data_IF_734940252203
#
_entry.id   IF_734940252203
#
_cell.length_a   1.000
_cell.length_b   1.000
_cell.length_c   1.000
_cell.angle_alpha   90.00
_cell.angle_beta   90.00
_cell.angle_gamma   90.00
#
_symmetry.space_group_name_H-M   'P 1'
#
loop_
_entity.id
_entity.type
_entity.pdbx_description
1 polymer ?
#
# COMPACT_ATOMS: atom_id res chain seq x y z
N UNK A 1 -27.86 16.07 -27.40
CA UNK A 1 -28.06 14.92 -27.70
C UNK A 1 -27.10 14.25 -27.74
N UNK A 2 -26.67 13.29 -26.31
CA UNK A 2 -26.00 12.32 -26.10
C UNK A 2 -26.33 11.39 -26.66
N UNK A 3 -25.25 10.53 -27.24
CA UNK A 3 -25.35 8.88 -27.47
C UNK A 3 -25.41 8.24 -26.61
N UNK A 4 -26.15 7.01 -26.16
CA UNK A 4 -26.31 6.30 -25.54
C UNK A 4 -24.77 5.24 -25.11
N UNK A 5 -24.27 5.06 -23.94
CA UNK A 5 -23.68 3.81 -24.21
C UNK A 5 -24.10 2.61 -23.94
N UNK A 6 -23.44 2.09 -25.33
CA UNK A 6 -23.95 0.04 -25.21
C UNK A 6 -22.84 -0.39 -23.99
N UNK A 7 -23.77 -0.25 -23.06
CA UNK A 7 -22.77 -1.30 -21.83
C UNK A 7 -23.09 -3.06 -22.95
N UNK A 8 -21.56 -3.11 -23.16
CA UNK A 8 -21.32 -4.73 -23.50
C UNK A 8 -21.17 -5.79 -22.22
N UNK A 9 -22.44 -6.23 -22.39
CA UNK A 9 -22.94 -7.17 -21.20
C UNK A 9 -21.41 -8.33 -21.57
N UNK A 10 -20.57 -8.89 -20.96
CA UNK A 10 -19.98 -9.59 -21.18
C UNK A 10 -20.30 -10.86 -20.43
N UNK A 11 -20.19 -12.10 -21.12
CA UNK A 11 -21.18 -13.29 -20.85
C UNK A 11 -20.32 -13.72 -19.43
N UNK A 12 -21.36 -13.98 -18.35
CA UNK A 12 -20.74 -14.36 -17.27
C UNK A 12 -20.64 -15.55 -16.66
N UNK A 13 -19.66 -16.24 -17.25
CA UNK A 13 -18.97 -17.33 -16.64
C UNK A 13 -19.00 -17.87 -15.51
N UNK A 14 -19.92 -18.28 -14.67
CA UNK A 14 -19.73 -18.07 -13.25
C UNK A 14 -18.64 -18.82 -12.82
N UNK A 15 -17.85 -17.70 -12.19
CA UNK A 15 -16.33 -18.52 -11.63
C UNK A 15 -16.88 -19.64 -10.93
N UNK A 16 -18.03 -19.46 -9.97
CA UNK A 16 -18.45 -20.63 -9.05
C UNK A 16 -18.75 -22.25 -9.69
N UNK A 17 -18.63 -22.35 -11.14
CA UNK A 17 -18.49 -23.47 -11.87
C UNK A 17 -17.38 -24.14 -11.93
N UNK A 18 -16.19 -23.78 -11.92
CA UNK A 18 -14.78 -24.07 -11.88
C UNK A 18 -14.60 -25.13 -11.13
N UNK A 19 -14.69 -26.97 -11.70
CA UNK A 19 -14.85 -27.83 -10.70
C UNK A 19 -12.98 -28.37 -9.88
N UNK A 20 -12.51 -27.19 -10.35
CA UNK A 20 -11.38 -27.14 -10.18
C UNK A 20 -11.33 -26.06 -8.14
N UNK A 21 -11.72 -25.17 -8.69
CA UNK A 21 -11.86 -24.42 -7.45
C UNK A 21 -12.32 -24.70 -6.34
N UNK A 22 -11.75 -24.81 -5.08
CA UNK A 22 -12.08 -25.31 -4.10
C UNK A 22 -13.11 -23.80 -3.10
N UNK A 23 -12.39 -22.83 -3.29
CA UNK A 23 -13.17 -21.35 -2.39
C UNK A 23 -12.90 -20.12 -3.85
N UNK A 24 -14.17 -19.24 -4.02
CA UNK A 24 -13.86 -18.25 -4.69
C UNK A 24 -14.48 -17.12 -3.84
N UNK A 25 -13.26 -16.23 -3.43
CA UNK A 25 -13.27 -14.74 -2.55
C UNK A 25 -13.67 -13.33 -3.37
N UNK A 26 -15.02 -12.66 -3.62
CA UNK A 26 -15.10 -11.84 -4.66
C UNK A 26 -13.93 -10.90 -3.97
N UNK A 27 -13.73 -10.01 -4.84
CA UNK A 27 -12.57 -8.86 -4.78
C UNK A 27 -13.31 -7.81 -3.65
N UNK A 28 -12.96 -6.99 -2.90
CA UNK A 28 -13.58 -6.67 -1.75
C UNK A 28 -12.79 -5.13 -1.49
N UNK A 29 -13.24 -3.71 -1.36
CA UNK A 29 -12.74 -2.51 -1.24
C UNK A 29 -12.50 -2.42 0.37
N UNK A 30 -11.29 -1.95 0.75
CA UNK A 30 -10.77 -1.55 2.10
C UNK A 30 -10.14 -0.67 1.92
N UNK A 31 -10.94 0.39 2.89
CA UNK A 31 -10.83 1.68 3.23
C UNK A 31 -8.95 1.67 4.29
N UNK A 32 -8.47 2.87 3.88
CA UNK A 32 -6.97 3.11 4.34
C UNK A 32 -7.51 3.42 5.75
N UNK A 33 -7.06 2.75 6.94
CA UNK A 33 -6.55 2.91 8.32
C UNK A 33 -5.80 4.07 9.09
N UNK A 34 -5.41 4.69 8.38
CA UNK A 34 -4.08 5.94 9.18
C UNK A 34 -4.79 6.59 10.24
N UNK A 35 -3.40 6.41 11.07
CA UNK A 35 -3.52 7.21 11.93
C UNK A 35 -2.15 7.97 11.75
N UNK A 36 -1.96 9.33 12.06
CA UNK A 36 -0.91 10.07 12.80
C UNK A 36 0.20 8.83 13.11
N UNK A 37 1.34 8.56 12.60
CA UNK A 37 1.95 6.70 13.55
C UNK A 37 2.43 7.50 14.89
N UNK A 38 3.09 8.62 14.91
CA UNK A 38 3.63 9.11 16.29
C UNK A 38 2.48 9.23 17.31
N UNK A 39 0.99 9.57 17.05
CA UNK A 39 0.20 9.58 17.93
C UNK A 39 -0.52 8.53 18.33
N UNK A 40 -0.65 7.81 17.29
CA UNK A 40 -0.94 6.31 17.52
C UNK A 40 -0.12 5.59 18.40
N UNK A 41 1.30 5.99 19.07
CA UNK A 41 2.21 4.92 19.81
C UNK A 41 2.60 5.94 20.53
N UNK A 42 1.74 7.12 20.85
CA UNK A 42 1.55 7.64 22.31
C UNK A 42 3.25 8.13 21.95
N UNK A 43 4.10 8.08 21.47
CA UNK A 43 5.70 8.63 21.34
C UNK A 43 5.53 10.12 21.22
N UNK A 44 6.20 11.05 21.89
CA UNK A 44 6.89 12.08 21.23
C UNK A 44 7.80 11.79 19.79
N UNK A 45 7.63 13.20 19.36
CA UNK A 45 8.09 13.12 17.94
C UNK A 45 9.34 13.64 17.93
N UNK A 46 10.03 13.49 18.96
CA UNK A 46 11.57 13.82 19.21
C UNK A 46 12.18 12.66 19.05
N UNK A 47 13.49 12.42 18.05
CA UNK A 47 14.13 11.61 18.28
C UNK A 47 14.94 10.86 18.98
N UNK A 48 14.48 9.85 19.61
CA UNK A 48 14.83 9.36 20.71
C UNK A 48 16.25 9.28 20.50
N UNK A 49 16.97 10.22 21.57
CA UNK A 49 18.34 10.12 21.74
C UNK A 49 19.19 8.58 21.76
N UNK A 50 18.30 7.58 22.44
CA UNK A 50 18.93 6.83 22.59
C UNK A 50 18.59 5.45 21.91
N UNK A 51 16.64 5.13 21.90
CA UNK A 51 15.93 4.02 21.43
C UNK A 51 16.59 3.06 20.55
N UNK A 52 17.04 3.83 19.29
CA UNK A 52 17.56 3.24 17.62
C UNK A 52 18.70 2.88 18.18
N UNK A 53 19.77 3.49 18.84
CA UNK A 53 20.97 2.78 19.76
C UNK A 53 20.70 1.64 20.28
N UNK A 54 19.80 1.40 21.24
CA UNK A 54 19.43 0.50 22.06
C UNK A 54 18.75 -0.95 21.53
N UNK A 55 18.14 -0.13 20.19
CA UNK A 55 17.64 -1.71 19.11
C UNK A 55 18.59 -1.96 18.62
N UNK A 56 20.08 -1.79 18.32
CA UNK A 56 20.54 -1.80 17.48
C UNK A 56 19.67 -1.79 15.44
N UNK A 57 19.31 -0.58 15.83
CA UNK A 57 18.64 0.85 14.73
C UNK A 57 17.67 -0.73 14.01
N UNK A 58 17.27 -1.96 15.10
CA UNK A 58 16.60 -2.68 14.31
C UNK A 58 16.99 -4.08 13.34
N UNK A 59 18.32 -4.53 14.22
CA UNK A 59 18.88 -5.29 13.40
C UNK A 59 18.42 -6.84 13.58
N UNK A 60 18.23 -7.42 12.54
CA UNK A 60 17.25 -8.17 11.86
C UNK A 60 15.46 -8.54 12.60
N UNK A 61 15.33 -7.23 12.22
CA UNK A 61 13.79 -7.12 12.15
C UNK A 61 13.12 -6.63 10.83
N UNK A 62 12.32 -7.49 10.26
CA UNK A 62 11.40 -7.00 9.16
C UNK A 62 10.32 -6.85 9.36
N UNK A 63 9.92 -5.36 9.11
CA UNK A 63 8.84 -4.48 9.22
C UNK A 63 8.14 -4.56 7.62
N UNK A 64 6.91 -4.83 7.32
CA UNK A 64 6.23 -5.38 6.19
C UNK A 64 5.04 -4.24 6.32
N UNK A 65 5.22 -3.27 5.34
CA UNK A 65 3.94 -2.05 5.42
C UNK A 65 3.40 -2.12 4.07
N UNK A 66 2.20 -2.56 4.02
CA UNK A 66 1.13 -2.18 3.01
C UNK A 66 0.53 -1.06 3.64
N UNK A 67 0.57 -0.04 2.30
CA UNK A 67 0.07 1.02 2.47
C UNK A 67 0.01 1.97 1.02
N UNK A 68 -0.17 3.27 0.72
CA UNK A 68 -0.21 3.93 -0.34
C UNK A 68 1.74 4.90 0.09
N UNK A 69 2.09 5.24 0.69
CA UNK A 69 2.60 6.76 1.13
C UNK A 69 4.43 6.21 0.88
N UNK A 70 4.88 4.71 0.15
CA UNK A 70 6.22 4.84 0.15
C UNK A 70 6.92 5.59 -0.94
N UNK A 71 6.20 5.78 -2.08
CA UNK A 71 6.76 6.63 -3.19
C UNK A 71 7.13 8.39 -2.93
N UNK A 72 6.26 8.66 -1.49
CA UNK A 72 6.63 10.07 -1.01
C UNK A 72 7.69 10.01 -0.25
N UNK A 73 7.76 8.73 0.68
CA UNK A 73 8.74 8.13 1.43
C UNK A 73 9.82 7.95 0.66
N UNK A 74 10.45 7.94 -0.07
CA UNK A 74 11.63 7.05 -1.02
C UNK A 74 12.07 8.91 -1.91
N UNK A 75 10.65 9.74 -2.35
CA UNK A 75 11.71 10.82 -3.09
C UNK A 75 12.22 11.52 -1.56
N UNK A 76 11.18 11.66 -0.48
CA UNK A 76 12.06 12.53 0.83
C UNK A 76 13.29 12.22 1.30
N UNK A 77 13.73 10.74 0.87
CA UNK A 77 14.85 9.81 1.27
C UNK A 77 15.71 10.38 0.53
N UNK A 78 15.62 9.74 -0.79
CA UNK A 78 16.97 9.99 -2.00
C UNK A 78 16.52 11.28 -2.99
N UNK A 79 15.28 12.62 -2.66
CA UNK A 79 15.83 13.72 -3.48
C UNK A 79 15.38 13.40 -5.01
N UNK A 80 14.56 12.05 -5.38
CA UNK A 80 14.15 11.97 -6.06
C UNK A 80 13.10 10.35 -6.52
N UNK A 81 12.23 10.26 -7.26
CA UNK A 81 11.56 8.88 -7.43
C UNK A 81 12.28 7.88 -7.68
N UNK A 82 11.96 6.27 -7.44
CA UNK A 82 12.68 5.20 -8.35
C UNK A 82 12.31 5.33 -9.53
N UNK A 83 13.29 4.89 -10.59
CA UNK A 83 13.14 4.76 -11.66
C UNK A 83 12.85 6.37 -12.68
N UNK A 84 13.33 7.53 -12.11
CA UNK A 84 13.48 8.71 -12.55
C UNK A 84 14.83 8.65 -13.24
N UNK A 85 14.88 8.00 -14.01
CA UNK A 85 16.21 8.64 -15.04
C UNK A 85 15.76 9.53 -16.03
N UNK A 86 15.95 10.97 -16.30
CA UNK A 86 15.73 11.73 -17.12
C UNK A 86 15.31 11.70 -18.32
N UNK A 87 14.04 11.45 -18.93
CA UNK A 87 13.36 12.26 -19.71
C UNK A 87 13.87 13.91 -19.76
N UNK A 88 14.93 13.38 -21.05
CA UNK A 88 15.27 14.77 -21.78
C UNK A 88 14.21 14.47 -22.91
#
# INVERSE_FOLDING_TARGET
MRRPSTSHGGSGGSAGQLPEAINITPNQKHELMTTRSWDFLGLKNEPPSELLQRTNYGEDIIIGKIGTDLLPFWRRANGRAPGSSGMR
#
